data_IF_046349215627
#
_entry.id   IF_046349215627
#
_cell.length_a   1.000
_cell.length_b   1.000
_cell.length_c   1.000
_cell.angle_alpha   90.00
_cell.angle_beta   90.00
_cell.angle_gamma   90.00
#
_symmetry.space_group_name_H-M   'P 1'
#
loop_
_entity.id
_entity.type
_entity.pdbx_description
1 polymer ?
#
# COMPACT_ATOMS: atom_id res chain seq x y z
N UNK A 1 43.26 0.98 52.74
CA UNK A 1 43.54 1.62 51.33
C UNK A 1 42.42 1.37 50.14
N UNK A 2 41.97 2.27 49.10
CA UNK A 2 40.64 1.90 48.79
C UNK A 2 40.43 1.71 47.59
N UNK A 3 39.81 0.62 47.29
CA UNK A 3 39.52 -0.30 45.73
C UNK A 3 38.42 0.12 45.35
N UNK A 4 38.24 1.60 45.69
CA UNK A 4 37.05 2.40 45.07
C UNK A 4 37.04 2.56 43.27
N UNK A 5 38.26 2.96 43.05
CA UNK A 5 38.55 3.23 41.77
C UNK A 5 38.46 2.08 41.01
N UNK A 6 38.70 0.95 40.71
CA UNK A 6 38.48 0.21 39.80
C UNK A 6 37.05 -0.36 39.59
N UNK A 7 36.08 -0.46 40.88
CA UNK A 7 34.83 -0.73 40.81
C UNK A 7 34.00 0.07 40.11
N UNK A 8 34.59 1.66 40.14
CA UNK A 8 33.25 2.80 39.33
C UNK A 8 33.97 2.50 38.08
N UNK A 9 35.04 2.57 37.61
CA UNK A 9 35.87 2.35 35.82
C UNK A 9 34.99 1.21 35.38
N UNK A 10 35.06 0.20 35.69
CA UNK A 10 34.14 -1.07 35.55
C UNK A 10 32.64 -0.92 35.27
N UNK A 11 31.81 0.03 36.33
CA UNK A 11 30.50 -0.19 36.16
C UNK A 11 30.42 1.23 35.20
N UNK A 12 31.26 2.07 35.22
CA UNK A 12 31.14 3.43 34.20
C UNK A 12 31.23 2.48 32.67
N UNK A 13 32.18 1.10 32.33
CA UNK A 13 32.11 0.77 31.27
C UNK A 13 30.93 0.27 30.84
N UNK A 14 30.48 -0.77 31.65
CA UNK A 14 29.11 -1.48 31.55
C UNK A 14 28.46 -0.64 31.33
N UNK A 15 27.58 0.76 31.65
CA UNK A 15 26.71 1.61 31.94
C UNK A 15 27.03 1.72 30.75
N UNK A 16 27.99 2.49 29.88
CA UNK A 16 28.52 3.01 28.36
C UNK A 16 27.96 1.71 27.27
N UNK A 17 28.63 0.67 27.48
CA UNK A 17 28.17 -0.35 26.68
C UNK A 17 26.49 -0.46 26.66
N UNK A 18 26.04 -0.98 27.52
CA UNK A 18 24.99 -1.46 27.50
C UNK A 18 24.03 -0.05 26.92
N UNK A 19 24.13 1.03 27.36
CA UNK A 19 23.70 2.57 26.58
C UNK A 19 23.52 2.58 25.10
N UNK A 20 24.82 2.43 24.48
CA UNK A 20 25.09 1.88 23.21
C UNK A 20 24.75 0.97 23.00
N UNK A 21 24.37 0.00 23.03
CA UNK A 21 23.47 -1.25 22.96
C UNK A 21 21.72 -0.90 22.99
N UNK A 22 21.89 -0.52 23.60
CA UNK A 22 20.12 0.01 24.34
C UNK A 22 19.80 1.27 22.70
N UNK A 23 20.59 2.25 22.49
CA UNK A 23 20.79 2.96 20.72
C UNK A 23 20.99 2.49 19.92
N UNK A 24 21.41 1.29 19.76
CA UNK A 24 21.54 0.45 18.31
C UNK A 24 20.87 -0.17 18.36
N UNK A 25 20.11 -1.11 18.88
CA UNK A 25 19.17 -1.23 19.01
C UNK A 25 17.85 -0.50 18.96
N UNK A 26 17.49 0.68 19.12
CA UNK A 26 16.14 1.73 19.13
C UNK A 26 16.68 2.52 17.48
N UNK A 27 18.01 2.42 17.41
CA UNK A 27 17.95 2.91 15.98
C UNK A 27 17.96 2.01 14.98
N UNK A 28 18.15 0.57 15.66
CA UNK A 28 18.07 -0.25 14.18
C UNK A 28 16.26 -0.03 14.40
N UNK A 29 15.44 -0.29 14.75
CA UNK A 29 13.89 -0.27 15.36
C UNK A 29 13.34 1.17 14.35
N UNK A 30 13.82 2.16 14.45
CA UNK A 30 13.44 3.43 14.32
C UNK A 30 14.18 3.09 12.37
N UNK A 31 14.99 3.08 12.15
CA UNK A 31 15.32 2.49 10.98
C UNK A 31 14.85 1.41 10.18
N UNK A 32 14.23 0.66 10.59
CA UNK A 32 13.38 -0.65 10.00
C UNK A 32 12.01 -0.35 9.58
N UNK A 33 11.27 0.86 10.36
CA UNK A 33 10.11 1.06 10.03
C UNK A 33 9.78 2.02 9.57
N UNK A 34 10.41 2.89 8.85
CA UNK A 34 9.95 4.21 8.03
C UNK A 34 10.46 3.98 6.54
N UNK A 35 11.75 3.26 5.82
CA UNK A 35 12.32 3.58 4.57
C UNK A 35 12.08 2.41 3.32
N UNK A 36 12.10 1.31 4.22
CA UNK A 36 11.83 -0.05 3.19
C UNK A 36 10.19 -0.10 2.58
N UNK A 37 9.26 0.18 3.24
CA UNK A 37 7.87 -0.02 3.02
C UNK A 37 7.95 0.92 2.65
N UNK A 38 8.26 2.29 2.36
CA UNK A 38 8.11 3.74 1.29
C UNK A 38 8.88 2.78 -0.10
N UNK A 39 9.88 2.69 0.07
CA UNK A 39 10.69 1.81 -1.14
C UNK A 39 10.58 0.53 -2.25
N UNK A 40 9.67 -0.28 -1.01
CA UNK A 40 8.83 -1.45 -1.66
C UNK A 40 7.62 -0.96 -2.63
N UNK A 41 7.22 0.00 -2.24
CA UNK A 41 5.83 0.71 -2.27
C UNK A 41 5.77 1.23 -3.55
N UNK A 42 7.16 2.16 -3.91
CA UNK A 42 7.26 2.92 -5.07
C UNK A 42 7.99 2.09 -5.96
N UNK A 43 8.25 0.68 -6.48
CA UNK A 43 8.89 0.19 -7.42
C UNK A 43 7.91 -0.45 -8.20
N UNK A 44 6.85 -0.55 -7.18
CA UNK A 44 5.79 -1.57 -7.55
C UNK A 44 4.57 -0.77 -8.54
N UNK A 45 4.83 0.11 -7.68
CA UNK A 45 3.56 1.32 -7.58
C UNK A 45 3.91 2.22 -9.34
N UNK A 46 5.14 2.38 -10.06
CA UNK A 46 5.66 2.74 -11.13
C UNK A 46 4.73 1.56 -12.13
N UNK A 47 5.12 0.17 -11.87
CA UNK A 47 4.17 -0.79 -13.22
C UNK A 47 2.82 -0.79 -13.24
N UNK A 48 2.53 -1.07 -12.32
CA UNK A 48 1.10 -0.39 -12.08
C UNK A 48 0.44 0.68 -12.15
N UNK A 49 1.22 1.62 -12.29
CA UNK A 49 0.77 3.17 -12.88
C UNK A 49 0.80 2.71 -14.42
N UNK A 50 1.57 2.24 -15.29
CA UNK A 50 1.72 2.15 -16.31
C UNK A 50 0.66 1.08 -17.05
N UNK A 51 0.46 0.28 -16.11
CA UNK A 51 -0.34 -0.47 -16.22
C UNK A 51 -2.11 -0.12 -16.84
N UNK A 52 -1.99 0.79 -15.48
CA UNK A 52 -3.33 1.62 -15.01
C UNK A 52 -3.57 2.60 -16.19
N UNK A 53 -2.66 3.64 -16.42
CA UNK A 53 -2.45 5.09 -17.44
C UNK A 53 -2.82 4.17 -19.11
N UNK A 54 -2.11 2.61 -19.31
CA UNK A 54 -2.54 1.83 -20.34
C UNK A 54 -4.03 1.95 -20.84
N UNK A 55 -4.45 1.07 -19.25
CA UNK A 55 -5.89 0.81 -19.19
C UNK A 55 -7.13 1.70 -19.80
N UNK A 56 -6.66 3.39 -18.63
CA UNK A 56 -7.77 4.57 -18.98
C UNK A 56 -7.67 4.62 -20.46
N UNK A 57 -6.22 4.75 -20.88
CA UNK A 57 -6.23 5.58 -22.86
C UNK A 57 -6.70 4.55 -23.37
N UNK A 58 -7.12 3.18 -23.17
CA UNK A 58 -7.84 1.97 -24.31
C UNK A 58 -9.09 2.18 -23.68
N UNK A 59 -9.51 2.19 -22.50
CA UNK A 59 -11.15 2.46 -22.48
C UNK A 59 -11.87 3.25 -22.61
N UNK A 60 -12.80 3.13 -23.25
CA UNK A 60 -13.90 4.13 -23.62
C UNK A 60 -15.03 4.54 -22.45
N UNK A 61 -14.90 5.15 -22.10
CA UNK A 61 -16.11 6.17 -21.39
C UNK A 61 -17.01 6.67 -21.86
N UNK A 62 -17.41 6.74 -23.26
CA UNK A 62 -18.54 7.31 -23.93
C UNK A 62 -19.82 6.31 -23.20
N UNK A 63 -20.49 6.80 -22.95
CA UNK A 63 -22.10 6.02 -22.71
C UNK A 63 -23.01 7.34 -23.10
N UNK A 64 -23.93 6.96 -24.33
CA UNK A 64 -24.93 7.29 -24.86
C UNK A 64 -25.90 6.71 -24.46
N UNK A 65 -27.21 7.48 -23.82
CA UNK A 65 -28.70 7.46 -22.95
C UNK A 65 -28.42 7.47 -21.12
N UNK A 66 -27.14 7.57 -20.64
CA UNK A 66 -27.40 7.23 -19.46
C UNK A 66 -27.92 8.86 -18.76
N UNK A 67 -29.02 8.44 -18.43
CA UNK A 67 -29.92 9.43 -17.80
C UNK A 67 -29.49 10.11 -16.28
N UNK A 68 -28.99 9.19 -15.36
CA UNK A 68 -27.91 9.55 -14.75
C UNK A 68 -26.62 9.23 -14.61
N UNK A 69 -25.87 10.03 -13.84
CA UNK A 69 -24.28 9.64 -12.90
C UNK A 69 -24.18 8.47 -12.71
N UNK A 70 -25.42 7.51 -11.53
CA UNK A 70 -25.49 6.13 -10.91
C UNK A 70 -25.59 5.45 -12.28
N UNK A 71 -26.32 5.74 -13.19
CA UNK A 71 -26.58 4.91 -14.61
C UNK A 71 -25.36 4.95 -15.20
N UNK A 72 -24.71 6.25 -15.29
CA UNK A 72 -23.54 6.01 -16.43
C UNK A 72 -22.38 5.03 -15.86
N UNK A 73 -22.13 5.52 -14.52
CA UNK A 73 -21.33 4.94 -13.81
C UNK A 73 -21.40 3.16 -13.95
N UNK A 74 -22.84 2.93 -13.29
CA UNK A 74 -23.17 1.12 -13.61
C UNK A 74 -22.69 0.30 -14.91
N UNK A 75 -23.16 1.66 -16.41
CA UNK A 75 -22.72 0.90 -17.53
C UNK A 75 -21.39 0.45 -17.73
N UNK A 76 -20.51 1.73 -17.10
CA UNK A 76 -19.04 1.73 -17.04
C UNK A 76 -18.19 0.58 -16.80
N UNK A 77 -19.05 0.33 -15.31
CA UNK A 77 -18.59 -0.36 -14.20
C UNK A 77 -18.49 -2.02 -15.00
N UNK A 78 -19.92 -2.07 -15.74
CA UNK A 78 -20.32 -3.34 -15.97
C UNK A 78 -19.50 -3.72 -17.20
N UNK A 79 -18.86 -2.20 -18.35
CA UNK A 79 -18.28 -2.44 -19.36
C UNK A 79 -16.58 -3.23 -18.86
N UNK A 80 -16.27 -2.40 -17.74
CA UNK A 80 -14.77 -2.39 -16.67
C UNK A 80 -14.26 -3.40 -16.56
N UNK A 81 -15.90 -4.56 -15.94
CA UNK A 81 -15.98 -5.99 -15.47
C UNK A 81 -15.34 -6.79 -16.35
N UNK A 82 -15.93 -6.91 -17.55
CA UNK A 82 -15.46 -7.79 -18.63
C UNK A 82 -14.12 -7.80 -19.23
N UNK A 83 -13.86 -6.68 -19.19
CA UNK A 83 -11.96 -6.60 -19.45
C UNK A 83 -11.12 -6.61 -18.26
N UNK A 84 -11.01 -7.07 -17.24
CA UNK A 84 -10.64 -7.12 -16.03
C UNK A 84 -10.01 -8.80 -15.72
N UNK A 85 -8.62 -9.27 -15.08
CA UNK A 85 -8.50 -10.21 -15.09
C UNK A 85 -8.38 -10.21 -13.16
N UNK A 86 -7.69 -11.17 -12.25
CA UNK A 86 -7.38 -11.10 -11.31
C UNK A 86 -5.59 -10.57 -11.39
N UNK A 87 -5.12 -9.64 -10.25
CA UNK A 87 -4.15 -9.27 -10.85
C UNK A 87 -3.47 -8.13 -11.50
N UNK A 88 -4.84 -7.91 -12.25
CA UNK A 88 -4.97 -6.33 -12.79
C UNK A 88 -5.19 -5.01 -12.14
N UNK A 89 -4.63 -4.25 -12.76
CA UNK A 89 -4.70 -2.48 -11.93
C UNK A 89 -6.55 -2.25 -12.39
N UNK A 90 -7.04 -2.13 -11.29
CA UNK A 90 -8.23 -1.35 -11.43
C UNK A 90 -8.81 0.17 -11.42
N UNK A 91 -7.87 0.31 -10.62
CA UNK A 91 -7.92 2.36 -10.27
C UNK A 91 -7.18 2.47 -8.90
N UNK A 92 -7.12 3.54 -8.64
CA UNK A 92 -6.29 4.32 -7.49
C UNK A 92 -7.54 4.62 -6.43
N UNK A 93 -6.37 4.40 -4.97
CA UNK A 93 -7.14 5.00 -3.71
C UNK A 93 -6.33 5.60 -3.07
N UNK A 94 -6.64 7.47 -2.95
CA UNK A 94 -5.93 8.42 -2.33
C UNK A 94 -6.57 8.46 -0.88
N UNK A 95 -6.00 8.59 0.11
CA UNK A 95 -6.47 9.21 1.54
C UNK A 95 -5.35 9.87 2.00
N UNK A 96 -5.75 11.18 2.11
CA UNK A 96 -5.02 12.18 2.12
C UNK A 96 -4.21 12.35 3.60
N UNK A 97 -5.56 12.15 4.76
CA UNK A 97 -5.21 12.34 6.10
C UNK A 97 -4.17 11.51 6.56
N UNK A 98 -4.42 10.49 5.62
CA UNK A 98 -3.16 9.19 5.73
C UNK A 98 -1.88 8.54 5.40
N UNK A 99 -2.14 9.76 3.71
CA UNK A 99 -0.93 9.63 3.55
C UNK A 99 -1.20 8.83 2.22
N UNK A 100 -2.16 8.53 1.90
CA UNK A 100 -2.18 6.79 1.31
C UNK A 100 -2.63 7.58 -0.62
N UNK A 101 -1.66 6.67 -1.18
CA UNK A 101 -1.16 6.86 -2.76
C UNK A 101 -1.42 5.92 -3.38
N UNK A 102 -1.97 4.55 -3.71
CA UNK A 102 -1.71 3.64 -4.21
C UNK A 102 -2.52 2.88 -5.44
N UNK A 103 -2.02 2.59 -6.16
CA UNK A 103 -2.60 1.54 -7.28
C UNK A 103 -3.50 0.48 -6.63
N UNK A 104 -4.89 0.19 -7.05
CA UNK A 104 -5.39 -1.09 -6.78
C UNK A 104 -5.61 -2.36 -7.35
N UNK A 105 -5.47 -3.00 -7.14
CA UNK A 105 -5.61 -4.49 -8.29
C UNK A 105 -6.76 -5.62 -8.02
N UNK A 106 -6.84 -6.08 -8.73
CA UNK A 106 -8.25 -7.00 -8.96
C UNK A 106 -7.69 -8.24 -8.30
N UNK A 107 -8.71 -8.42 -7.28
CA UNK A 107 -8.37 -9.87 -6.24
C UNK A 107 -7.18 -9.36 -5.30
N UNK A 108 -7.13 -10.86 -4.67
CA UNK A 108 -6.72 -10.16 -2.87
C UNK A 108 -6.02 -11.61 -2.66
N UNK A 109 -5.65 -12.55 -4.21
CA UNK A 109 -4.45 -13.98 -3.68
C UNK A 109 -2.98 -13.38 -3.23
N UNK A 110 -2.18 -14.37 -2.79
CA UNK A 110 -1.04 -13.75 -2.23
C UNK A 110 -0.21 -12.77 -3.38
N UNK A 111 -0.15 -13.48 -4.79
CA UNK A 111 0.61 -13.07 -5.89
C UNK A 111 0.61 -11.17 -6.40
N UNK A 112 -1.03 -11.06 -5.90
CA UNK A 112 -1.78 -9.60 -6.05
C UNK A 112 -1.42 -8.54 -4.70
N UNK A 113 -1.58 -9.45 -3.37
CA UNK A 113 -1.62 -8.00 -2.36
C UNK A 113 0.00 -7.72 -2.30
N UNK A 114 1.33 -9.19 -3.03
CA UNK A 114 2.86 -8.13 -2.74
C UNK A 114 2.94 -7.02 -4.10
N UNK A 115 1.83 -6.78 -4.51
CA UNK A 115 1.61 -5.61 -5.49
C UNK A 115 1.12 -4.68 -5.60
N UNK A 116 0.29 -4.80 -4.17
CA UNK A 116 -0.58 -3.79 -4.01
C UNK A 116 -2.23 -3.75 -3.43
N UNK A 117 -2.60 -2.66 -3.10
CA UNK A 117 -4.03 -3.24 -2.31
C UNK A 117 -4.49 -3.69 -3.35
N UNK A 118 -5.64 -4.94 -2.76
CA UNK A 118 -5.91 -5.86 -4.20
C UNK A 118 -8.41 -5.64 -3.07
N UNK A 119 -9.11 -5.49 -4.33
CA UNK A 119 -10.77 -5.66 -4.52
C UNK A 119 -10.39 -7.38 -3.44
N UNK A 120 -11.29 -7.32 -3.03
CA UNK A 120 -12.09 -8.68 -2.96
C UNK A 120 -12.98 -9.03 -3.41
N UNK A 121 -12.90 -9.99 -4.80
CA UNK A 121 -13.40 -10.68 -5.80
C UNK A 121 -15.29 -11.10 -5.43
N UNK A 122 -15.60 -11.03 -4.19
CA UNK A 122 -16.84 -11.37 -4.00
C UNK A 122 -17.68 -9.93 -4.03
N UNK A 123 -16.93 -8.97 -3.49
CA UNK A 123 -18.04 -8.01 -3.46
C UNK A 123 -17.89 -6.63 -5.00
N UNK A 124 -19.21 -6.26 -5.24
CA UNK A 124 -19.35 -5.54 -6.45
C UNK A 124 -17.54 -4.40 -6.47
N UNK A 125 -17.67 -4.34 -8.37
CA UNK A 125 -16.37 -3.12 -8.65
C UNK A 125 -16.72 -1.97 -8.18
N UNK A 126 -16.57 -0.82 -8.24
CA UNK A 126 -17.01 0.81 -7.73
C UNK A 126 -17.77 1.02 -9.03
N UNK A 127 -18.66 1.38 -9.24
CA UNK A 127 -20.15 1.93 -10.07
C UNK A 127 -21.00 0.52 -10.01
N UNK A 128 -21.05 -0.38 -9.57
CA UNK A 128 -22.12 -0.97 -9.79
C UNK A 128 -22.72 -0.65 -8.69
N UNK A 129 -22.70 -0.32 -7.82
CA UNK A 129 -23.50 -0.22 -6.65
C UNK A 129 -23.26 -1.01 -5.08
N UNK A 130 -23.31 -1.03 -4.00
CA UNK A 130 -23.02 -1.61 -3.05
C UNK A 130 -21.82 -1.29 -2.08
N UNK A 131 -21.45 -2.55 -1.07
CA UNK A 131 -20.01 -1.99 -1.08
C UNK A 131 -19.05 -2.59 -1.49
N UNK A 132 -17.76 -2.08 -2.05
CA UNK A 132 -16.34 -2.66 -2.51
C UNK A 132 -15.60 -3.00 -1.47
N UNK A 133 -14.87 -3.97 -1.37
CA UNK A 133 -14.16 -4.61 0.21
C UNK A 133 -12.60 -4.73 -1.01
N UNK A 134 -11.81 -3.58 -0.18
CA UNK A 134 -10.39 -3.80 -0.02
C UNK A 134 -9.66 -4.39 0.46
N UNK A 135 -8.35 -4.70 0.47
CA UNK A 135 -7.48 -5.32 1.56
C UNK A 135 -6.11 -4.93 0.86
N UNK A 136 -5.24 -4.68 1.98
CA UNK A 136 -3.55 -4.43 1.68
C UNK A 136 -2.48 -4.47 2.69
#
# INVERSE_FOLDING_TARGET
>A
MRPHHRATRILSTALITAGLVVLADAGMTLLWEEPVSAAYGSLQQGRASDELDDLESSFSTEVRGAGTDEARARVLAERFSDQIGTGDAIGRIEVDSVGIDFVMLNGTDTATLQKGPGRYLQTPLPGLGGTTGIAG
#
